data_IF_491162421520
#
_entry.id   IF_491162421520
#
_cell.length_a   1.000
_cell.length_b   1.000
_cell.length_c   1.000
_cell.angle_alpha   90.00
_cell.angle_beta   90.00
_cell.angle_gamma   90.00
#
_symmetry.space_group_name_H-M   'P 1'
#
loop_
_entity.id
_entity.type
_entity.pdbx_description
1 polymer ?
#
# COMPACT_ATOMS: atom_id res chain seq x y z
N UNK A 1 14.75 -11.59 12.64
CA UNK A 1 13.47 -12.38 12.46
C UNK A 1 13.42 -12.74 11.15
N UNK A 2 12.94 -14.24 11.09
CA UNK A 2 13.21 -14.50 9.53
C UNK A 2 11.82 -14.26 8.71
N UNK A 3 12.42 -13.76 7.51
CA UNK A 3 11.55 -13.35 6.75
C UNK A 3 9.83 -14.18 6.32
N UNK A 4 9.04 -13.33 6.14
CA UNK A 4 7.75 -14.18 5.95
C UNK A 4 7.23 -14.70 4.43
N UNK A 5 6.80 -15.65 4.45
CA UNK A 5 7.00 -15.83 2.63
C UNK A 5 5.96 -16.56 2.22
N UNK A 6 5.72 -16.11 0.99
CA UNK A 6 4.46 -17.32 0.23
C UNK A 6 3.43 -18.48 1.11
N UNK A 7 4.31 -19.21 0.99
CA UNK A 7 3.91 -20.59 2.01
C UNK A 7 3.54 -20.31 3.50
N UNK A 8 4.35 -19.32 3.78
CA UNK A 8 3.50 -18.97 5.62
C UNK A 8 2.29 -18.11 4.87
N UNK A 9 2.27 -17.71 4.25
CA UNK A 9 1.02 -16.77 3.94
C UNK A 9 -0.32 -17.63 3.79
N UNK A 10 0.13 -18.41 2.54
CA UNK A 10 -1.01 -19.67 2.29
C UNK A 10 -1.21 -20.92 3.61
N UNK A 11 -0.27 -20.90 4.39
CA UNK A 11 -0.77 -21.88 5.45
C UNK A 11 -1.80 -20.72 6.63
N UNK A 12 -1.30 -19.66 6.59
CA UNK A 12 -1.97 -18.64 7.68
C UNK A 12 -3.62 -19.21 8.17
N UNK A 13 -4.50 -19.27 6.50
CA UNK A 13 -5.30 -19.63 6.83
C UNK A 13 -6.27 -20.74 7.28
N UNK A 14 -5.05 -22.01 6.85
CA UNK A 14 -5.33 -23.48 8.23
C UNK A 14 -4.52 -22.97 9.44
N UNK A 15 -4.25 -22.26 9.71
CA UNK A 15 -4.07 -22.43 11.25
C UNK A 15 -4.75 -21.36 11.64
N UNK A 16 -6.45 -20.89 11.37
CA UNK A 16 -7.12 -19.50 11.79
C UNK A 16 -5.95 -18.35 12.09
N UNK A 17 -4.58 -18.12 11.62
CA UNK A 17 -3.99 -16.76 11.95
C UNK A 17 -4.58 -15.54 11.26
N UNK A 18 -4.97 -14.63 11.84
CA UNK A 18 -5.39 -13.72 10.50
C UNK A 18 -3.97 -12.84 10.29
N UNK A 19 -4.47 -12.54 9.80
CA UNK A 19 -2.77 -12.00 8.48
C UNK A 19 -3.03 -9.99 8.79
N UNK A 20 -2.07 -9.46 9.13
CA UNK A 20 -2.20 -8.04 8.89
C UNK A 20 -1.26 -7.57 8.00
N UNK A 21 -2.07 -6.25 7.24
CA UNK A 21 -1.50 -6.00 6.26
C UNK A 21 -1.34 -4.27 6.06
N UNK A 22 0.10 -3.79 5.67
CA UNK A 22 -0.35 -2.41 5.77
C UNK A 22 0.29 -1.70 4.25
N UNK A 23 0.07 -0.38 4.19
CA UNK A 23 1.27 -0.38 3.01
C UNK A 23 1.60 0.59 3.67
N UNK A 24 2.92 0.85 2.91
CA UNK A 24 4.49 1.77 2.84
C UNK A 24 4.75 2.28 1.76
N UNK A 25 4.89 3.52 1.73
CA UNK A 25 5.81 3.92 0.53
C UNK A 25 7.01 4.56 0.51
N UNK A 26 7.76 4.25 1.43
CA UNK A 26 9.09 5.36 1.75
C UNK A 26 9.54 4.34 3.03
N UNK A 27 11.07 4.87 3.40
CA UNK A 27 11.92 3.98 4.37
C UNK A 27 11.59 3.81 5.85
N UNK A 28 11.04 5.30 5.96
CA UNK A 28 10.76 5.06 7.46
C UNK A 28 9.14 4.50 8.19
N UNK A 29 7.93 4.94 6.92
CA UNK A 29 6.72 4.07 7.46
C UNK A 29 7.33 2.65 7.37
N UNK A 30 7.96 2.25 6.03
CA UNK A 30 8.03 0.79 5.71
C UNK A 30 8.82 0.14 7.14
N UNK A 31 9.82 0.52 8.02
CA UNK A 31 10.29 0.41 8.79
C UNK A 31 9.48 0.33 9.92
N UNK A 32 9.29 1.33 10.58
CA UNK A 32 7.79 1.08 11.28
C UNK A 32 7.09 0.21 11.52
N UNK A 33 6.41 0.07 10.14
CA UNK A 33 5.35 -1.34 10.34
C UNK A 33 5.50 -2.72 10.66
N UNK A 34 7.13 -2.72 9.90
CA UNK A 34 7.98 -3.85 9.81
C UNK A 34 8.28 -4.94 10.91
N UNK A 35 8.71 -3.32 11.92
CA UNK A 35 8.97 -3.26 13.48
C UNK A 35 7.62 -4.01 14.64
N UNK A 36 6.66 -3.03 13.98
CA UNK A 36 5.43 -3.62 14.55
C UNK A 36 4.79 -4.62 14.23
N UNK A 37 5.44 -5.73 13.51
CA UNK A 37 4.32 -6.94 13.19
C UNK A 37 4.35 -7.69 12.06
N UNK A 38 3.43 -6.62 11.12
CA UNK A 38 3.05 -6.91 10.69
C UNK A 38 3.05 -8.01 9.40
N UNK A 39 2.03 -8.74 8.72
CA UNK A 39 2.78 -10.05 7.82
C UNK A 39 3.25 -9.66 6.57
N UNK A 40 2.06 -8.78 5.94
CA UNK A 40 2.40 -8.08 4.48
C UNK A 40 2.75 -6.81 4.61
N UNK A 41 3.25 -6.49 3.79
CA UNK A 41 3.96 -4.68 3.33
C UNK A 41 3.31 -4.64 1.70
N UNK A 42 2.59 -3.51 1.35
CA UNK A 42 2.13 -3.49 0.10
C UNK A 42 2.52 -1.94 -0.26
N UNK A 43 3.20 -2.03 -1.09
CA UNK A 43 3.49 -0.34 -1.92
C UNK A 43 2.45 -0.58 -3.20
N UNK A 44 1.22 -0.18 -2.33
CA UNK A 44 0.15 -0.07 -3.15
C UNK A 44 -0.32 1.32 -4.12
N UNK A 45 -0.65 0.62 -5.42
CA UNK A 45 -1.05 2.39 -5.98
C UNK A 45 -2.12 3.81 -5.60
N UNK A 46 -2.58 3.56 -4.59
CA UNK A 46 -3.26 4.42 -3.35
C UNK A 46 -1.99 5.68 -2.83
N UNK A 47 -0.74 5.21 -3.45
CA UNK A 47 0.55 6.16 -2.73
C UNK A 47 0.07 7.23 -3.91
N UNK A 48 -0.43 7.27 -5.47
CA UNK A 48 -0.86 8.00 -5.98
C UNK A 48 -1.55 9.34 -5.35
N UNK A 49 -2.80 9.00 -4.74
CA UNK A 49 -3.44 9.88 -3.55
C UNK A 49 -2.71 10.57 -2.27
N UNK A 50 -2.87 9.48 -1.84
CA UNK A 50 -1.85 9.95 -0.43
C UNK A 50 -0.52 10.22 0.07
N UNK A 51 0.21 10.25 -0.98
CA UNK A 51 1.66 10.43 -1.51
C UNK A 51 1.81 12.19 -2.35
N UNK A 52 1.50 11.47 -3.70
CA UNK A 52 1.45 12.27 -5.02
C UNK A 52 0.53 13.28 -4.78
N UNK A 53 -0.34 13.16 -4.37
CA UNK A 53 -1.78 13.94 -4.57
C UNK A 53 -2.72 14.10 -5.19
N UNK A 54 -2.48 12.84 -6.64
CA UNK A 54 -3.64 12.70 -7.57
C UNK A 54 -5.01 12.72 -6.90
N UNK A 55 -5.91 12.72 -7.90
CA UNK A 55 -7.30 12.48 -7.42
C UNK A 55 -7.91 11.11 -7.69
N UNK A 56 -7.11 10.20 -8.40
CA UNK A 56 -7.06 8.56 -8.69
C UNK A 56 -6.05 8.36 -8.59
N UNK A 57 -5.86 6.89 -8.52
CA UNK A 57 -4.74 6.25 -8.55
C UNK A 57 -4.25 6.10 -10.06
N UNK A 58 -5.78 5.75 -11.17
CA UNK A 58 -5.18 5.78 -12.75
C UNK A 58 -3.84 6.20 -13.10
N UNK A 59 -3.64 7.72 -12.63
CA UNK A 59 -2.40 8.37 -13.58
C UNK A 59 -0.87 7.57 -12.95
N UNK A 60 -0.85 6.80 -12.15
CA UNK A 60 0.35 6.30 -11.51
C UNK A 60 1.25 5.73 -12.47
N UNK A 61 2.85 6.15 -12.79
CA UNK A 61 3.03 4.98 -13.77
C UNK A 61 4.34 3.89 -13.49
N UNK A 62 4.67 3.25 -14.13
CA UNK A 62 5.17 1.99 -13.61
C UNK A 62 6.57 2.50 -12.68
N UNK A 63 7.11 3.59 -13.10
CA UNK A 63 8.74 4.40 -12.87
C UNK A 63 8.19 4.58 -11.38
N UNK A 64 7.23 5.61 -10.74
CA UNK A 64 7.12 6.07 -9.52
C UNK A 64 6.26 4.66 -8.68
N UNK A 65 5.94 3.56 -9.18
CA UNK A 65 5.45 2.44 -8.22
C UNK A 65 6.89 2.09 -7.93
N UNK A 66 8.17 1.68 -8.85
CA UNK A 66 9.27 0.78 -8.87
C UNK A 66 10.29 2.17 -7.80
N UNK A 67 10.18 2.89 -8.08
CA UNK A 67 10.70 4.28 -7.42
C UNK A 67 10.57 4.00 -5.74
N UNK A 68 8.87 3.78 -5.34
CA UNK A 68 8.23 3.96 -4.14
C UNK A 68 8.68 2.62 -3.43
N UNK A 69 8.42 1.22 -4.15
CA UNK A 69 8.98 0.06 -3.77
C UNK A 69 10.43 -0.22 -3.33
N UNK A 70 11.30 0.22 -4.27
CA UNK A 70 12.94 0.17 -4.22
C UNK A 70 12.74 1.32 -2.34
N UNK A 71 12.39 2.47 -2.46
CA UNK A 71 12.28 2.84 -0.81
C UNK A 71 11.45 1.80 0.10
N UNK A 72 10.70 1.71 -0.01
CA UNK A 72 10.09 0.44 1.14
C UNK A 72 10.66 -0.47 1.24
N UNK A 73 11.18 -1.45 0.53
CA UNK A 73 12.49 -2.36 0.39
C UNK A 73 13.35 -2.32 1.72
N UNK A 74 13.68 -1.52 1.46
CA UNK A 74 14.95 -0.56 2.66
C UNK A 74 14.37 -0.89 3.91
N UNK A 75 13.79 -0.50 4.26
CA UNK A 75 12.94 -0.57 5.39
C UNK A 75 12.18 -2.15 6.04
N UNK A 76 11.84 -2.80 5.15
CA UNK A 76 11.09 -4.17 5.04
C UNK A 76 12.33 -5.00 5.48
N UNK A 77 12.64 -5.36 6.47
CA UNK A 77 13.33 -6.81 6.90
C UNK A 77 12.54 -8.56 7.15
N UNK A 78 11.47 -7.96 7.53
CA UNK A 78 10.77 -9.31 7.74
C UNK A 78 9.27 -9.98 7.30
N UNK A 79 8.24 -8.83 6.89
CA UNK A 79 7.12 -8.95 6.54
C UNK A 79 7.13 -9.09 4.96
N UNK A 80 6.20 -9.94 4.23
CA UNK A 80 6.51 -10.20 2.59
C UNK A 80 5.95 -8.73 2.15
N UNK A 81 7.08 -8.04 1.17
CA UNK A 81 6.82 -6.94 0.25
C UNK A 81 5.79 -7.05 -0.66
N UNK A 82 4.89 -6.56 -1.05
CA UNK A 82 4.27 -7.03 -2.37
C UNK A 82 4.27 -5.40 -3.18
N UNK A 83 4.99 -5.21 -4.27
CA UNK A 83 4.38 -4.28 -5.23
C UNK A 83 3.06 -4.23 -5.75
N UNK A 84 2.23 -3.50 -5.95
CA UNK A 84 1.05 -3.43 -7.10
C UNK A 84 1.44 -3.00 -8.14
N UNK A 85 0.90 -3.81 -8.73
CA UNK A 85 0.57 -3.72 -10.27
C UNK A 85 0.19 -2.25 -11.07
N UNK A 86 0.53 -1.15 -11.09
CA UNK A 86 -1.01 -0.07 -11.77
C UNK A 86 -1.21 -0.05 -13.13
N UNK A 87 -2.54 0.81 -13.24
CA UNK A 87 -3.35 0.40 -14.65
C UNK A 87 -2.21 0.42 -15.85
N UNK A 88 -0.98 1.58 -16.04
CA UNK A 88 -0.02 1.62 -16.67
C UNK A 88 1.25 0.68 -16.92
N UNK A 89 0.82 -0.74 -15.82
CA UNK A 89 1.60 -1.32 -16.22
C UNK A 89 1.15 -3.00 -17.10
N UNK A 90 -0.26 -3.01 -17.45
CA UNK A 90 -0.75 -3.57 -18.07
C UNK A 90 -1.11 -3.22 -19.53
N UNK A 91 -0.66 -4.29 -21.06
CA UNK A 91 -0.92 -3.91 -22.21
C UNK A 91 -2.33 -4.88 -22.68
N UNK A 92 -1.94 -4.80 -23.96
CA UNK A 92 -3.19 -5.11 -25.01
C UNK A 92 -2.67 -6.95 -24.41
N UNK A 93 -1.80 -7.17 -24.09
CA UNK A 93 -1.23 -8.47 -23.93
C UNK A 93 -0.50 -8.81 -22.91
N UNK A 94 -0.94 -9.84 -21.82
CA UNK A 94 -0.07 -10.64 -21.21
C UNK A 94 1.70 -10.48 -21.03
N UNK A 95 2.17 -10.42 -21.80
CA UNK A 95 3.70 -10.47 -22.36
C UNK A 95 4.03 -9.03 -21.36
N UNK A 96 3.14 -7.74 -21.60
CA UNK A 96 3.86 -6.43 -21.21
C UNK A 96 3.42 -6.48 -19.48
N UNK A 97 2.55 -7.10 -18.72
CA UNK A 97 2.33 -7.49 -17.65
C UNK A 97 3.23 -8.07 -17.22
N UNK A 98 3.61 -9.18 -17.84
CA UNK A 98 4.93 -9.73 -17.17
C UNK A 98 6.26 -9.61 -17.08
N UNK A 99 6.61 -8.70 -18.43
CA UNK A 99 7.68 -7.69 -17.92
C UNK A 99 8.09 -6.18 -16.69
N UNK A 100 6.62 -6.19 -16.71
CA UNK A 100 6.89 -4.98 -15.36
C UNK A 100 7.09 -5.72 -14.41
N UNK A 101 6.11 -6.70 -14.31
CA UNK A 101 6.13 -7.50 -12.77
C UNK A 101 7.60 -8.10 -12.53
N UNK A 102 8.21 -8.60 -13.26
CA UNK A 102 9.57 -8.92 -13.28
C UNK A 102 10.62 -7.89 -12.78
N UNK A 103 10.26 -6.71 -13.11
CA UNK A 103 10.58 -5.34 -12.74
C UNK A 103 10.50 -5.15 -11.11
N UNK A 104 9.27 -4.98 -11.13
CA UNK A 104 8.94 -5.35 -9.04
C UNK A 104 9.56 -5.97 -8.74
N UNK A 105 9.88 -7.50 -8.93
CA UNK A 105 10.52 -8.43 -8.11
C UNK A 105 12.74 -7.86 -8.01
N UNK A 106 12.62 -7.21 -9.31
CA UNK A 106 14.55 -7.99 -9.71
C UNK A 106 14.89 -6.28 -9.61
N UNK A 107 14.23 -5.36 -9.86
CA UNK A 107 14.56 -3.71 -9.67
C UNK A 107 14.01 -3.04 -8.45
N UNK A 108 13.13 -3.54 -7.88
CA UNK A 108 12.60 -3.02 -6.52
C UNK A 108 12.36 -3.79 -5.33
N UNK A 109 13.02 -5.30 -5.62
CA UNK A 109 13.05 -6.33 -4.61
C UNK A 109 11.41 -6.68 -3.77
N UNK A 110 10.45 -6.41 -4.13
CA UNK A 110 9.46 -6.99 -4.09
C UNK A 110 9.19 -8.73 -4.15
N UNK A 111 8.61 -9.15 -3.33
CA UNK A 111 8.67 -11.13 -2.84
C UNK A 111 7.55 -10.81 -4.00
N UNK A 112 6.36 -10.01 -4.33
CA UNK A 112 5.18 -10.53 -5.33
C UNK A 112 4.52 -9.29 -5.19
N UNK A 113 3.67 -9.59 -6.73
CA UNK A 113 3.15 -8.42 -7.20
C UNK A 113 1.76 -8.58 -6.70
N UNK A 114 0.72 -7.44 -6.86
CA UNK A 114 -0.28 -7.59 -6.62
C UNK A 114 -1.21 -6.93 -8.07
N UNK A 115 -2.24 -7.53 -8.40
CA UNK A 115 -2.94 -7.01 -9.88
C UNK A 115 -4.34 -6.91 -9.47
N UNK A 116 -5.49 -6.37 -10.19
CA UNK A 116 -6.64 -6.10 -10.42
C UNK A 116 -7.78 -6.45 -11.23
N UNK A 117 -8.69 -7.18 -11.15
CA UNK A 117 -9.55 -7.58 -11.75
C UNK A 117 -9.83 -6.63 -12.62
N UNK A 118 -9.63 -7.10 -13.72
CA UNK A 118 -10.46 -6.59 -15.45
C UNK A 118 -10.77 -7.57 -16.58
N UNK A 119 -11.27 -7.57 -17.40
CA UNK A 119 -11.31 -8.78 -18.13
C UNK A 119 -10.26 -9.02 -19.10
N UNK A 120 -9.93 -10.19 -18.54
CA UNK A 120 -9.02 -11.28 -19.23
C UNK A 120 -7.61 -11.56 -18.39
N UNK A 121 -7.68 -10.75 -16.87
CA UNK A 121 -6.83 -10.94 -15.97
C UNK A 121 -6.55 -12.26 -15.34
N UNK A 122 -7.67 -13.06 -15.35
CA UNK A 122 -7.19 -14.31 -15.38
C UNK A 122 -6.04 -15.33 -16.24
N UNK A 123 -6.05 -14.13 -17.28
CA UNK A 123 -5.02 -15.50 -18.11
C UNK A 123 -3.51 -14.53 -17.58
N UNK A 124 -3.63 -13.11 -17.70
CA UNK A 124 -2.16 -12.43 -17.47
C UNK A 124 -2.10 -12.67 -16.21
N UNK A 125 -2.65 -13.26 -14.65
CA UNK A 125 -2.06 -13.77 -13.87
C UNK A 125 -1.70 -15.27 -14.07
N UNK A 126 -1.99 -16.11 -14.99
CA UNK A 126 -1.79 -17.35 -15.30
C UNK A 126 -0.40 -17.41 -16.08
N UNK A 127 -0.12 -16.28 -16.84
CA UNK A 127 1.22 -16.12 -17.57
C UNK A 127 2.06 -15.78 -16.52
N UNK A 128 1.77 -14.94 -15.32
CA UNK A 128 2.77 -14.26 -14.24
C UNK A 128 2.99 -15.36 -13.63
N UNK A 129 2.06 -16.52 -13.00
CA UNK A 129 2.56 -17.35 -12.40
C UNK A 129 3.33 -18.44 -13.07
N UNK A 130 2.87 -19.15 -14.38
CA UNK A 130 4.13 -20.03 -14.94
C UNK A 130 5.22 -19.17 -15.64
N UNK A 131 5.17 -17.65 -14.90
CA UNK A 131 6.78 -17.35 -15.26
C UNK A 131 7.59 -17.31 -13.99
N UNK A 132 6.81 -17.93 -12.52
CA UNK A 132 7.13 -17.74 -11.43
C UNK A 132 7.41 -17.08 -10.41
N UNK A 133 6.54 -15.85 -10.54
CA UNK A 133 5.76 -14.84 -9.98
C UNK A 133 4.72 -15.28 -8.94
N UNK A 134 5.24 -15.03 -7.75
CA UNK A 134 3.71 -14.68 -6.84
C UNK A 134 3.15 -13.71 -7.14
N UNK A 135 1.36 -13.82 -7.24
CA UNK A 135 0.66 -13.39 -7.53
C UNK A 135 -0.46 -12.87 -6.74
N UNK A 136 -0.74 -11.97 -5.94
CA UNK A 136 -1.97 -11.71 -5.58
C UNK A 136 -3.35 -11.19 -6.20
N UNK A 137 -4.01 -11.47 -6.17
CA UNK A 137 -5.60 -11.25 -6.55
C UNK A 137 -6.20 -10.26 -6.24
N UNK A 138 -6.99 -9.27 -6.52
CA UNK A 138 -7.32 -8.11 -5.99
C UNK A 138 -9.03 -8.09 -6.70
N UNK A 139 -10.50 -8.32 -6.04
CA UNK A 139 -11.82 -8.63 -6.15
C UNK A 139 -12.35 -7.42 -5.78
N UNK A 140 -13.89 -6.92 -6.35
CA UNK A 140 -14.66 -6.24 -5.60
C UNK A 140 -14.41 -4.76 -6.05
N UNK A 141 -14.29 -3.59 -5.82
CA UNK A 141 -13.94 -2.65 -6.16
C UNK A 141 -12.25 -2.17 -6.52
N UNK A 142 -12.40 -1.93 -7.15
CA UNK A 142 -10.75 -2.39 -8.52
C UNK A 142 -10.65 -0.69 -8.36
N UNK A 143 -9.90 0.35 -7.73
CA UNK A 143 -9.73 1.19 -7.57
C UNK A 143 -8.86 2.11 -9.21
N UNK A 144 -8.35 1.28 -9.97
CA UNK A 144 -8.20 1.19 -11.18
C UNK A 144 -9.07 1.02 -12.27
N UNK A 145 -10.24 0.87 -12.32
CA UNK A 145 -11.67 0.92 -12.73
C UNK A 145 -12.61 1.43 -12.32
N UNK A 146 -12.65 2.07 -11.29
CA UNK A 146 -13.72 2.66 -10.58
C UNK A 146 -14.39 3.36 -11.53
N UNK A 147 -13.59 4.66 -12.05
CA UNK A 147 -13.90 5.70 -12.70
C UNK A 147 -15.26 4.94 -13.97
N UNK A 148 -15.09 3.94 -14.54
CA UNK A 148 -15.38 3.11 -15.25
C UNK A 148 -17.20 2.18 -15.30
N UNK A 149 -16.59 1.90 -13.79
CA UNK A 149 -17.83 1.60 -13.02
C UNK A 149 -18.38 2.13 -12.18
N UNK A 150 -18.68 3.58 -12.13
CA UNK A 150 -19.53 4.21 -11.17
C UNK A 150 -18.90 4.97 -10.24
N UNK A 151 -17.47 4.92 -10.16
CA UNK A 151 -16.57 5.67 -8.92
C UNK A 151 -16.26 4.53 -7.81
N UNK A 152 -15.55 5.34 -6.72
CA UNK A 152 -15.54 4.77 -5.45
C UNK A 152 -16.87 3.99 -4.39
N UNK A 153 -16.94 2.91 -4.53
CA UNK A 153 -18.29 2.59 -3.66
C UNK A 153 -18.47 1.08 -3.72
N UNK A 154 -19.73 0.62 -2.79
CA UNK A 154 -19.53 -0.73 -2.78
C UNK A 154 -20.08 -1.68 -3.52
N UNK A 155 -19.54 -3.08 -3.83
CA UNK A 155 -19.68 -3.46 -5.20
C UNK A 155 -20.49 -5.23 -4.65
N UNK A 156 -21.10 -5.31 -5.47
CA UNK A 156 -21.95 -7.00 -5.18
C UNK A 156 -23.18 -6.91 -4.25
N UNK A 157 -23.78 -6.01 -4.36
CA UNK A 157 -25.03 -5.06 -3.93
C UNK A 157 -26.59 -5.87 -3.96
N UNK A 158 -26.38 -6.70 -5.48
CA UNK A 158 -27.30 -7.55 -5.81
C UNK A 158 -26.78 -8.93 -6.00
N UNK A 159 -27.24 -9.86 -5.71
CA UNK A 159 -27.06 -11.70 -6.24
C UNK A 159 -26.23 -11.53 -7.64
N UNK A 160 -26.76 -10.95 -8.78
CA UNK A 160 -26.04 -11.29 -9.96
C UNK A 160 -24.21 -10.44 -9.68
N UNK A 161 -24.68 -9.08 -9.06
CA UNK A 161 -23.22 -8.89 -9.07
C UNK A 161 -21.89 -9.41 -7.77
N UNK A 162 -22.68 -9.93 -6.97
CA UNK A 162 -22.43 -10.53 -6.09
C UNK A 162 -21.67 -12.43 -6.71
N UNK A 163 -22.44 -13.07 -7.41
CA UNK A 163 -22.08 -14.04 -7.96
C UNK A 163 -20.93 -13.88 -8.83
N UNK A 164 -20.70 -12.75 -10.06
CA UNK A 164 -19.68 -12.21 -10.74
C UNK A 164 -18.67 -11.80 -9.80
N UNK A 165 -18.36 -11.28 -8.75
CA UNK A 165 -17.32 -11.29 -7.94
C UNK A 165 -16.46 -12.32 -7.53
N UNK A 166 -17.28 -13.31 -7.24
CA UNK A 166 -17.06 -14.94 -6.73
C UNK A 166 -16.36 -15.71 -8.00
N UNK A 167 -16.99 -15.42 -9.13
CA UNK A 167 -16.70 -15.91 -10.27
C UNK A 167 -15.21 -15.53 -10.67
N UNK A 168 -14.77 -14.01 -10.14
CA UNK A 168 -14.03 -13.39 -10.66
C UNK A 168 -12.73 -13.92 -9.60
N UNK A 169 -13.02 -14.27 -8.34
CA UNK A 169 -12.07 -14.26 -7.52
C UNK A 169 -11.65 -15.80 -7.42
N UNK A 170 -12.80 -17.09 -7.55
CA UNK A 170 -12.05 -17.99 -8.42
C UNK A 170 -11.45 -18.16 -9.44
N UNK A 171 -11.85 -17.55 -10.45
CA UNK A 171 -10.77 -17.33 -12.01
C UNK A 171 -8.94 -17.21 -11.61
N UNK A 172 -9.20 -15.77 -10.26
CA UNK A 172 -7.69 -15.54 -10.11
C UNK A 172 -6.82 -16.82 -9.20
N UNK A 173 -7.63 -17.09 -8.22
CA UNK A 173 -7.11 -18.67 -7.69
C UNK A 173 -7.22 -19.81 -8.64
N UNK A 174 -7.93 -19.95 -9.39
CA UNK A 174 -7.52 -20.94 -10.60
C UNK A 174 -6.09 -20.55 -11.44
N UNK A 175 -6.46 -18.98 -11.45
CA UNK A 175 -4.89 -18.77 -11.99
C UNK A 175 -3.66 -18.79 -11.39
N UNK A 176 -3.32 -19.01 -10.25
CA UNK A 176 -2.75 -19.25 -9.34
C UNK A 176 -2.54 -18.69 -8.76
N UNK A 177 -2.75 -17.37 -8.01
CA UNK A 177 -2.70 -16.31 -7.22
C UNK A 177 -2.80 -17.13 -5.82
N UNK A 178 -1.96 -16.56 -5.20
CA UNK A 178 -1.48 -17.49 -4.06
C UNK A 178 -2.30 -16.79 -2.57
N UNK A 179 -3.06 -14.96 -2.67
CA UNK A 179 -4.17 -15.09 -1.95
C UNK A 179 -4.88 -13.72 -2.70
N UNK A 180 -6.07 -13.09 -1.94
CA UNK A 180 -7.21 -12.15 -2.89
C UNK A 180 -7.36 -11.51 -1.69
N UNK A 181 -7.83 -10.31 -2.23
CA UNK A 181 -8.10 -9.12 -1.93
C UNK A 181 -9.48 -8.63 -1.60
N UNK A 182 -10.64 -8.85 -1.19
CA UNK A 182 -11.73 -8.14 -1.49
C UNK A 182 -11.53 -6.71 -0.89
N UNK A 183 -12.20 -5.88 -1.89
CA UNK A 183 -12.79 -4.76 -1.42
C UNK A 183 -13.87 -4.07 -1.41
N UNK A 184 -14.18 -3.57 -0.54
CA UNK A 184 -15.60 -2.91 -0.23
C UNK A 184 -16.59 -3.79 -0.93
N UNK A 185 -16.89 -5.15 -0.53
CA UNK A 185 -18.27 -6.16 -1.01
C UNK A 185 -18.87 -6.10 0.44
N UNK A 186 -20.04 -6.78 0.64
CA UNK A 186 -20.83 -7.10 1.74
C UNK A 186 -20.18 -8.20 2.32
N UNK A 187 -20.39 -7.75 3.88
CA UNK A 187 -20.24 -9.13 4.85
C UNK A 187 -20.13 -10.75 4.16
N UNK A 188 -21.62 -10.77 4.00
CA UNK A 188 -21.85 -11.83 3.62
C UNK A 188 -21.40 -12.29 2.04
N UNK A 189 -21.14 -11.43 1.10
CA UNK A 189 -19.82 -11.69 0.10
C UNK A 189 -18.90 -12.32 0.30
N UNK A 190 -18.23 -11.83 0.86
CA UNK A 190 -16.62 -11.84 1.59
C UNK A 190 -16.47 -13.07 2.58
N UNK A 191 -17.51 -13.17 3.02
CA UNK A 191 -17.77 -14.37 4.46
C UNK A 191 -18.28 -16.54 2.95
N UNK A 192 -18.74 -15.65 1.84
CA UNK A 192 -18.65 -16.46 0.40
C UNK A 192 -17.31 -16.91 0.38
N UNK A 193 -16.93 -15.76 -0.35
CA UNK A 193 -15.78 -15.98 -1.10
C UNK A 193 -14.55 -16.59 -0.15
N UNK A 194 -14.24 -15.96 1.14
CA UNK A 194 -13.53 -17.13 1.98
C UNK A 194 -13.36 -18.57 1.85
N UNK A 195 -14.55 -18.72 2.40
CA UNK A 195 -15.32 -19.93 2.81
C UNK A 195 -15.00 -20.73 1.13
N UNK A 196 -15.13 -20.19 0.07
CA UNK A 196 -14.58 -21.12 -1.38
C UNK A 196 -13.01 -21.10 -1.64
N UNK A 197 -12.95 -20.23 -1.13
CA UNK A 197 -11.22 -19.56 -1.91
C UNK A 197 -10.24 -20.89 -0.69
N UNK A 198 -9.03 -21.55 -1.30
CA UNK A 198 -8.33 -22.47 -0.44
C UNK A 198 -7.09 -21.63 -0.13
N UNK A 199 -6.95 -20.33 -1.08
CA UNK A 199 -6.18 -19.42 -0.42
C UNK A 199 -6.51 -17.82 0.76
N UNK A 200 -5.51 -17.66 0.88
CA UNK A 200 -6.32 -16.61 2.16
C UNK A 200 -6.86 -15.23 1.30
N UNK A 201 -8.19 -14.61 1.87
CA UNK A 201 -8.42 -13.45 1.55
C UNK A 201 -8.55 -12.36 2.65
N UNK A 202 -8.05 -11.07 2.01
CA UNK A 202 -7.55 -10.15 2.96
C UNK A 202 -8.25 -8.68 2.81
N UNK A 203 -9.62 -8.55 3.69
CA UNK A 203 -10.38 -7.85 3.16
C UNK A 203 -9.88 -6.09 3.54
N UNK A 204 -10.57 -5.09 3.06
CA UNK A 204 -10.53 -3.78 3.30
C UNK A 204 -12.02 -3.57 2.96
N UNK A 205 -12.64 -2.75 3.98
CA UNK A 205 -14.12 -2.43 3.80
C UNK A 205 -14.97 -3.66 3.16
N UNK A 206 -14.51 -5.30 3.97
CA UNK A 206 -15.05 -5.87 3.63
C UNK A 206 -15.20 -7.08 4.80
N UNK A 207 -15.70 -6.80 5.83
CA UNK A 207 -16.38 -7.23 6.69
C UNK A 207 -14.99 -8.28 7.92
N UNK A 208 -15.16 -8.63 8.52
CA UNK A 208 -14.45 -9.61 9.84
C UNK A 208 -13.91 -10.89 8.97
N UNK A 209 -14.85 -11.47 8.00
CA UNK A 209 -14.89 -12.45 7.65
C UNK A 209 -13.51 -13.26 7.10
N UNK A 210 -12.95 -12.00 6.76
CA UNK A 210 -11.50 -12.47 5.67
C UNK A 210 -10.68 -13.30 6.33
N UNK A 211 -9.63 -13.77 6.19
CA UNK A 211 -8.22 -14.52 6.45
C UNK A 211 -7.68 -13.25 7.17
N UNK A 212 -7.66 -12.04 6.31
CA UNK A 212 -6.85 -10.85 7.06
C UNK A 212 -7.61 -9.56 6.69
N UNK A 213 -6.69 -8.78 7.25
CA UNK A 213 -7.14 -7.21 6.73
C UNK A 213 -5.95 -6.42 6.05
N UNK A 214 -6.28 -5.34 5.35
CA UNK A 214 -5.41 -4.57 4.99
C UNK A 214 -5.89 -3.00 4.86
N UNK A 215 -5.34 -1.93 5.38
CA UNK A 215 -5.71 -0.45 5.51
C UNK A 215 -4.28 0.07 4.99
N UNK A 216 -4.84 1.41 4.35
CA UNK A 216 -3.56 2.13 3.62
C UNK A 216 -3.08 3.05 5.26
N UNK A 217 -2.01 3.25 5.21
CA UNK A 217 -1.49 3.06 6.42
C UNK A 217 -1.57 4.81 6.84
N UNK A 218 -1.99 5.42 5.36
CA UNK A 218 -2.17 7.33 5.87
C UNK A 218 -3.52 7.29 6.05
N UNK A 219 -4.63 6.58 6.13
CA UNK A 219 -5.62 6.74 6.61
C UNK A 219 -5.96 6.06 8.28
N UNK A 220 -5.17 5.14 8.46
CA UNK A 220 -5.16 4.48 10.18
C UNK A 220 -4.40 5.45 10.67
N UNK A 221 -3.94 6.18 10.27
CA UNK A 221 -2.75 7.06 11.18
C UNK A 221 -3.20 8.69 11.16
N UNK A 222 -4.41 9.12 10.52
CA UNK A 222 -4.86 10.30 9.91
C UNK A 222 -3.95 11.47 9.57
N UNK A 223 -3.17 10.94 8.68
CA UNK A 223 -2.23 11.29 7.81
C UNK A 223 -2.82 12.36 6.70
N UNK A 224 -4.02 11.50 6.28
CA UNK A 224 -4.91 12.03 4.89
C UNK A 224 -6.02 12.64 5.07
N UNK A 225 -6.46 14.09 4.44
CA UNK A 225 -7.07 14.27 5.34
C UNK A 225 -8.40 14.84 4.13
N UNK A 226 -8.41 14.21 3.14
CA UNK A 226 -9.36 15.05 1.92
C UNK A 226 -10.41 13.90 2.47
N UNK A 227 -10.47 13.11 2.40
CA UNK A 227 -11.62 12.12 3.07
C UNK A 227 -11.02 10.41 3.90
N UNK A 228 -11.76 10.40 5.10
CA UNK A 228 -11.97 9.05 5.34
C UNK A 228 -12.95 7.94 5.04
N UNK A 229 -12.39 6.96 4.53
CA UNK A 229 -13.19 6.12 3.97
C UNK A 229 -13.63 5.52 5.26
N UNK A 230 -15.48 5.03 5.32
CA UNK A 230 -16.16 4.50 6.47
C UNK A 230 -15.66 3.44 7.31
N UNK A 231 -14.83 2.61 6.63
CA UNK A 231 -14.51 1.46 7.20
C UNK A 231 -13.04 1.30 7.95
N UNK A 232 -12.29 2.91 8.06
CA UNK A 232 -11.06 2.64 8.57
C UNK A 232 -11.58 3.19 10.01
N UNK A 233 -10.98 2.61 10.69
CA UNK A 233 -10.28 2.85 12.50
C UNK A 233 -9.40 3.75 12.20
N UNK A 234 -9.33 4.96 12.64
CA UNK A 234 -7.91 6.01 12.93
C UNK A 234 -7.33 5.53 14.45
N UNK A 235 -5.98 5.59 14.29
CA UNK A 235 -5.44 4.86 15.45
C UNK A 235 -4.80 6.25 16.41
N UNK A 236 -4.01 6.92 15.09
CA UNK A 236 -3.45 8.30 15.07
C UNK A 236 -4.32 9.19 14.44
N UNK A 237 -4.17 11.24 15.35
CA UNK A 237 -4.71 11.86 14.51
C UNK A 237 -3.34 12.81 13.72
N UNK A 238 -1.88 12.16 12.79
CA UNK A 238 -0.46 12.75 12.84
C UNK A 238 -0.93 13.97 11.73
N UNK A 239 -1.80 13.98 11.69
CA UNK A 239 -2.19 15.06 10.47
C UNK A 239 -1.91 16.76 11.32
N UNK A 240 -2.84 16.25 12.31
CA UNK A 240 -2.41 17.57 13.59
C UNK A 240 -1.36 17.55 14.34
N UNK A 241 -0.65 16.82 14.68
CA UNK A 241 0.45 16.72 14.95
C UNK A 241 1.62 17.20 14.69
N UNK A 242 1.59 17.16 13.10
CA UNK A 242 2.30 17.86 12.27
C UNK A 242 1.78 19.45 11.82
N UNK A 243 0.59 19.83 11.60
CA UNK A 243 -0.04 21.05 11.83
C UNK A 243 0.70 21.63 13.03
N UNK A 244 0.82 21.03 13.84
CA UNK A 244 0.79 22.28 15.07
C UNK A 244 2.63 22.30 15.84
N UNK A 245 3.01 21.27 15.20
CA UNK A 245 4.44 20.81 15.34
C UNK A 245 5.23 22.35 14.43
N UNK A 246 4.68 22.35 13.11
CA UNK A 246 4.84 23.40 12.13
C UNK A 246 4.77 24.76 12.65
N UNK A 247 3.15 25.04 12.61
CA UNK A 247 3.18 26.14 13.08
C UNK A 247 3.80 26.81 14.72
N UNK A 248 3.97 25.81 15.08
CA UNK A 248 4.71 26.06 16.45
C UNK A 248 5.77 26.76 15.75
N UNK A 249 6.93 25.97 15.57
CA UNK A 249 7.85 26.32 14.51
C UNK A 249 7.83 27.60 13.55
N UNK A 250 6.88 27.86 12.55
CA UNK A 250 6.82 28.61 12.75
C UNK A 250 6.78 30.19 13.35
N UNK A 251 6.32 30.24 14.30
CA UNK A 251 5.97 31.13 15.40
C UNK A 251 7.09 31.34 16.32
N UNK A 252 7.66 30.30 16.51
CA UNK A 252 9.44 30.47 17.09
C UNK A 252 10.19 31.02 16.36
N UNK A 253 10.27 30.60 15.12
CA UNK A 253 11.38 31.77 14.29
C UNK A 253 10.17 33.18 13.93
N UNK A 254 9.18 33.29 13.44
CA UNK A 254 8.79 35.37 13.58
C UNK A 254 9.05 35.77 14.72
N UNK A 255 8.90 35.13 15.72
CA UNK A 255 8.86 35.54 17.29
C UNK A 255 11.13 36.14 17.90
N UNK A 256 11.51 35.27 16.32
CA UNK A 256 12.88 35.62 16.95
C UNK A 256 13.40 34.37 18.12
N UNK A 257 12.66 33.37 18.83
CA UNK A 257 12.73 32.81 19.48
C UNK A 257 13.61 31.18 19.13
N UNK A 258 13.46 30.97 17.71
CA UNK A 258 14.62 30.13 17.18
C UNK A 258 15.25 30.78 15.84
N UNK A 259 16.64 30.13 16.06
CA UNK A 259 17.53 29.33 16.52
C UNK A 259 17.44 30.19 18.41
N UNK A 260 17.43 29.28 19.30
CA UNK A 260 17.76 29.78 20.50
C UNK A 260 19.22 29.68 20.72
N UNK A 261 19.62 29.48 22.13
CA UNK A 261 21.55 29.42 22.69
C UNK A 261 21.66 28.20 22.28
N UNK A 262 20.82 27.44 22.82
CA UNK A 262 21.47 25.57 22.83
C UNK A 262 21.29 25.42 20.87
N UNK A 263 21.05 25.89 19.95
CA UNK A 263 20.80 25.35 18.67
C UNK A 263 21.87 26.25 17.84
N UNK A 264 22.45 27.59 18.54
CA UNK A 264 23.68 28.21 17.98
C UNK A 264 24.88 28.20 18.65
N UNK A 265 25.94 28.60 17.61
CA UNK A 265 27.15 28.00 17.61
C UNK A 265 27.91 30.01 17.55
N UNK A 266 28.87 30.55 18.44
CA UNK A 266 29.34 31.80 18.04
C UNK A 266 30.88 31.34 17.99
N UNK A 267 31.38 32.08 17.30
CA UNK A 267 32.76 32.44 16.77
C UNK A 267 33.61 32.82 18.57
N UNK A 268 35.15 31.88 17.79
CA UNK A 268 36.17 32.20 19.18
C UNK A 268 35.68 33.88 18.90
N UNK A 269 36.28 34.45 20.64
CA UNK A 269 36.10 35.88 21.24
C UNK A 269 36.77 36.68 19.80
N UNK A 270 38.27 36.06 19.82
CA UNK A 270 39.86 36.71 19.11
C UNK A 270 39.57 36.22 17.58
N UNK A 271 38.56 35.52 17.08
CA UNK A 271 38.54 35.22 15.74
C UNK A 271 37.09 36.47 15.17
N UNK A 272 36.37 36.81 16.20
CA UNK A 272 35.46 37.85 15.80
C UNK A 272 35.96 39.05 15.54
N UNK A 273 37.07 38.85 16.28
CA UNK A 273 37.70 40.24 16.48
C UNK A 273 38.38 40.67 15.19
N UNK A 274 39.07 40.00 14.74
CA UNK A 274 39.89 39.70 13.59
C UNK A 274 38.97 39.95 12.13
N UNK A 275 38.00 39.06 12.01
CA UNK A 275 36.95 39.62 11.55
C UNK A 275 36.81 41.19 11.05
N UNK A 276 35.82 41.46 12.41
CA UNK A 276 35.38 42.90 12.69
C UNK A 276 36.52 43.41 11.63
N UNK A 277 37.58 43.76 12.27
CA UNK A 277 38.80 44.60 11.40
C UNK A 277 39.24 43.94 9.57
N UNK A 278 38.91 43.60 9.81
CA UNK A 278 38.71 43.01 7.69
C UNK A 278 37.19 43.59 7.24
N UNK A 279 36.68 44.04 7.79
CA UNK A 279 35.60 44.15 7.30
C UNK A 279 35.45 45.93 7.55
N UNK A 280 35.92 46.45 7.96
CA UNK A 280 35.87 48.13 8.47
C UNK A 280 37.44 48.80 7.19
#
# INVERSE_FOLDING_TARGET
MTQVTVQQIRSAKRRGKKLVMLTAYDYPMAKAIDEAGVDLVLVGDSLAMVVLGFETTAPVSVEEMLHHAKAARRGVSRALLIGDMPLAAFGSTPSTAVRNAKRFLVEAGCDAVKIEWKPSMDQTARAMVDAGMAVMGHVGLTPQTAAAEGGFGMRGKDAASAARIIAQAEALERAGCFAMVLECVPDEVARQITKRLKIPTIGIGSGPHCDGQVVVTYDLLGLFDRFTPKFVKQYAHLGDVIRQATSAFVGDVRAGRFPGKEQTRTMAPDEFKKLKQRLS
#
